data_IF_547430740067
#
_entry.id   IF_547430740067
#
_cell.length_a   1.000
_cell.length_b   1.000
_cell.length_c   1.000
_cell.angle_alpha   90.00
_cell.angle_beta   90.00
_cell.angle_gamma   90.00
#
_symmetry.space_group_name_H-M   'P 1'
#
loop_
_entity.id
_entity.type
_entity.pdbx_description
1 polymer ?
#
# COMPACT_ATOMS: atom_id res chain seq x y z
N UNK A 1 -14.50 -25.73 -6.86
CA UNK A 1 -14.57 -24.35 -6.44
C UNK A 1 -13.50 -24.27 -5.94
N UNK A 2 -12.34 -22.84 -6.68
CA UNK A 2 -11.29 -22.48 -6.64
C UNK A 2 -11.44 -21.47 -5.86
N UNK A 3 -10.95 -20.76 -4.86
CA UNK A 3 -10.40 -20.09 -4.10
C UNK A 3 -9.49 -18.91 -4.41
N UNK A 4 -9.33 -18.12 -4.77
CA UNK A 4 -8.67 -16.94 -4.99
C UNK A 4 -8.21 -16.34 -3.67
N UNK A 5 -6.52 -16.46 -3.49
CA UNK A 5 -6.21 -16.20 -1.87
C UNK A 5 -4.65 -15.08 -1.90
N UNK A 6 -5.05 -14.30 -3.09
CA UNK A 6 -3.58 -13.51 -3.52
C UNK A 6 -4.02 -12.13 -3.13
N UNK A 7 -4.87 -11.67 -2.02
CA UNK A 7 -4.86 -10.69 -0.80
C UNK A 7 -4.51 -10.95 0.31
N UNK A 8 -4.59 -12.41 0.47
CA UNK A 8 -3.53 -12.90 1.81
C UNK A 8 -1.86 -12.96 1.71
N UNK A 9 -1.54 -12.68 0.51
CA UNK A 9 -0.04 -12.99 0.08
C UNK A 9 0.86 -11.97 1.02
N UNK A 10 1.97 -12.11 1.39
CA UNK A 10 2.52 -11.32 2.20
C UNK A 10 3.91 -10.99 1.34
N UNK A 11 4.38 -11.22 0.65
CA UNK A 11 4.99 -9.98 -0.33
C UNK A 11 4.25 -9.64 -2.02
N UNK A 12 4.77 -8.34 -2.14
CA UNK A 12 4.05 -8.38 -3.75
C UNK A 12 4.18 -8.59 -4.89
N UNK A 13 4.97 -9.50 -5.21
CA UNK A 13 5.99 -10.61 -6.05
C UNK A 13 5.07 -11.86 -6.00
N UNK A 14 4.53 -12.10 -4.88
CA UNK A 14 3.53 -13.39 -4.76
C UNK A 14 2.13 -12.68 -4.95
N UNK A 15 1.59 -11.64 -4.37
CA UNK A 15 0.47 -11.67 -4.87
C UNK A 15 0.62 -11.66 -6.72
N UNK A 16 1.88 -10.78 -7.23
CA UNK A 16 1.92 -10.84 -8.93
C UNK A 16 2.08 -12.20 -9.63
N UNK A 17 2.39 -12.82 -8.99
CA UNK A 17 2.69 -14.81 -9.61
C UNK A 17 1.14 -15.69 -9.25
N UNK A 18 0.61 -14.94 -8.94
CA UNK A 18 -1.00 -15.37 -8.85
C UNK A 18 -1.48 -15.39 -10.55
N UNK A 19 -0.94 -14.41 -11.10
CA UNK A 19 -0.61 -14.74 -13.00
C UNK A 19 -0.96 -16.10 -13.38
N UNK A 20 -0.04 -16.96 -13.48
CA UNK A 20 0.52 -17.84 -13.43
C UNK A 20 -0.63 -19.09 -12.70
N UNK A 21 -0.94 -18.59 -11.58
CA UNK A 21 -2.33 -19.79 -11.93
C UNK A 21 -3.30 -19.35 -12.40
N UNK A 22 -3.78 -18.16 -13.18
CA UNK A 22 -5.16 -17.97 -13.99
C UNK A 22 -4.43 -19.04 -15.46
N UNK A 23 -3.00 -18.60 -16.05
CA UNK A 23 -1.81 -18.58 -16.81
C UNK A 23 -2.74 -20.39 -17.27
N UNK A 24 -2.35 -21.27 -16.07
CA UNK A 24 -2.20 -22.27 -16.03
C UNK A 24 -4.05 -22.72 -16.69
N UNK A 25 -5.02 -22.54 -15.55
CA UNK A 25 -6.58 -22.32 -16.02
C UNK A 25 -6.92 -22.62 -17.10
N UNK A 26 -5.95 -21.37 -18.02
CA UNK A 26 -6.72 -20.95 -19.52
C UNK A 26 -5.34 -21.16 -20.58
N UNK A 27 -4.39 -22.22 -20.30
CA UNK A 27 -3.74 -22.81 -20.97
C UNK A 27 -3.09 -21.54 -21.37
N UNK A 28 -2.55 -20.73 -20.95
CA UNK A 28 -1.72 -19.61 -20.94
C UNK A 28 -0.40 -19.39 -20.21
N UNK A 29 0.36 -20.57 -20.23
CA UNK A 29 1.20 -20.29 -18.93
C UNK A 29 2.39 -19.86 -19.54
N UNK A 30 3.35 -20.34 -20.69
CA UNK A 30 4.15 -18.98 -21.39
C UNK A 30 3.94 -17.74 -21.35
N UNK A 31 2.59 -17.39 -21.86
CA UNK A 31 2.08 -15.88 -21.63
C UNK A 31 2.36 -15.34 -20.17
N UNK A 32 1.66 -16.18 -18.84
CA UNK A 32 1.80 -16.31 -17.40
C UNK A 32 3.24 -15.56 -17.11
N UNK A 33 4.16 -16.80 -17.56
CA UNK A 33 5.56 -16.64 -17.25
C UNK A 33 6.10 -15.56 -17.57
N UNK A 34 5.84 -15.50 -18.87
CA UNK A 34 6.61 -13.98 -19.57
C UNK A 34 6.51 -12.62 -18.88
N UNK A 35 4.97 -12.41 -18.58
CA UNK A 35 4.64 -10.94 -18.48
C UNK A 35 5.18 -10.70 -16.14
N UNK A 36 5.38 -12.23 -15.68
CA UNK A 36 5.56 -12.40 -14.04
C UNK A 36 7.07 -12.00 -14.28
N UNK A 37 7.43 -12.73 -15.08
CA UNK A 37 9.57 -12.36 -15.19
C UNK A 37 9.63 -10.60 -15.50
N UNK A 38 8.92 -10.11 -16.44
CA UNK A 38 9.11 -8.45 -16.45
C UNK A 38 8.52 -7.86 -15.48
N UNK A 39 7.56 -8.49 -14.41
CA UNK A 39 7.13 -7.66 -13.46
C UNK A 39 8.67 -7.36 -12.60
N UNK A 40 9.08 -8.69 -12.48
CA UNK A 40 9.73 -9.17 -11.04
C UNK A 40 11.00 -8.56 -11.32
N UNK A 41 11.87 -8.20 -12.69
CA UNK A 41 12.60 -7.45 -13.03
C UNK A 41 12.56 -6.15 -13.07
N UNK A 42 11.49 -5.20 -13.38
CA UNK A 42 11.04 -3.92 -13.18
C UNK A 42 10.98 -3.56 -11.41
N UNK A 43 10.06 -4.50 -10.81
CA UNK A 43 10.37 -4.61 -9.27
C UNK A 43 11.65 -4.48 -8.87
N UNK A 44 12.03 -5.73 -8.68
CA UNK A 44 13.60 -5.80 -7.96
C UNK A 44 14.12 -4.11 -8.45
N UNK A 45 14.51 -3.82 -10.00
CA UNK A 45 15.39 -2.56 -10.29
C UNK A 45 14.85 -1.66 -9.86
N UNK A 46 13.25 -1.03 -9.08
CA UNK A 46 12.78 -0.09 -8.77
C UNK A 46 13.36 -0.57 -7.35
N UNK A 47 13.22 -1.23 -6.48
CA UNK A 47 13.71 -1.74 -4.97
C UNK A 47 15.49 -1.37 -4.90
N UNK A 48 15.49 -1.76 -6.11
CA UNK A 48 17.19 -1.38 -6.41
C UNK A 48 17.59 0.12 -5.97
N UNK A 49 16.90 0.64 -6.85
CA UNK A 49 16.78 1.74 -7.24
C UNK A 49 16.17 2.63 -5.97
N UNK A 50 15.39 2.55 -5.25
CA UNK A 50 14.90 2.53 -3.89
C UNK A 50 15.67 2.88 -2.58
N UNK A 51 16.62 1.79 -2.77
CA UNK A 51 17.77 1.57 -1.93
C UNK A 51 18.47 2.68 -1.66
N UNK A 52 18.59 3.18 -3.46
CA UNK A 52 19.50 4.43 -2.92
C UNK A 52 18.96 5.90 -2.12
N UNK A 53 17.65 5.53 -1.75
CA UNK A 53 17.45 6.71 -0.87
C UNK A 53 18.20 7.22 0.36
N UNK A 54 18.03 8.57 0.64
CA UNK A 54 19.08 9.02 1.88
C UNK A 54 18.07 9.66 2.77
N UNK A 55 16.75 9.07 2.73
CA UNK A 55 15.87 9.16 3.54
C UNK A 55 14.84 8.48 3.68
N UNK A 56 14.37 8.52 5.02
CA UNK A 56 13.28 7.52 5.01
C UNK A 56 11.94 8.15 5.23
N UNK A 57 11.04 8.22 4.70
CA UNK A 57 10.18 9.26 4.69
C UNK A 57 9.01 8.60 5.93
N UNK A 58 8.40 9.31 6.58
CA UNK A 58 7.09 8.80 7.56
C UNK A 58 5.97 8.52 6.22
N UNK A 59 5.21 7.55 6.08
CA UNK A 59 3.98 7.07 5.64
C UNK A 59 2.82 6.66 6.34
N UNK A 60 1.85 7.69 5.70
CA UNK A 60 0.32 7.34 6.40
C UNK A 60 0.04 7.27 4.87
N UNK A 61 -1.45 5.72 5.34
CA UNK A 61 -1.61 4.67 4.11
C UNK A 61 -3.41 4.71 4.60
N UNK A 62 -4.48 5.12 3.40
CA UNK A 62 -5.72 4.39 3.72
C UNK A 62 -6.56 5.82 4.07
N UNK A 63 -7.38 5.80 4.31
CA UNK A 63 -8.65 6.87 4.36
C UNK A 63 -9.39 6.17 5.22
N UNK A 64 -10.42 7.37 5.92
CA UNK A 64 -11.89 6.84 6.61
C UNK A 64 -12.76 6.23 5.49
N UNK A 65 -13.18 5.23 5.70
CA UNK A 65 -14.27 4.19 5.31
C UNK A 65 -15.61 3.63 6.29
N UNK A 66 -16.93 4.25 6.58
CA UNK A 66 -17.72 3.80 7.57
C UNK A 66 -17.56 4.35 9.17
N UNK A 67 -16.73 5.14 8.97
CA UNK A 67 -16.09 5.84 10.47
C UNK A 67 -14.89 4.80 10.89
N UNK A 68 -14.20 4.09 10.47
CA UNK A 68 -13.13 3.78 10.61
C UNK A 68 -12.30 4.03 9.58
N UNK A 69 -10.68 3.94 9.90
CA UNK A 69 -9.85 3.98 9.09
C UNK A 69 -8.86 2.99 8.96
N UNK A 70 -9.09 2.19 7.79
CA UNK A 70 -8.20 0.85 7.73
C UNK A 70 -7.00 0.90 7.13
N UNK A 71 -5.71 0.12 7.66
CA UNK A 71 -4.65 0.45 7.20
C UNK A 71 -3.95 -0.94 7.25
N UNK A 72 -3.21 -1.75 6.57
CA UNK A 72 -2.56 -2.53 6.26
C UNK A 72 -1.49 -2.87 7.45
N UNK A 73 -1.71 -4.29 8.06
CA UNK A 73 -0.84 -5.03 9.04
C UNK A 73 0.97 -5.05 8.35
N UNK A 74 1.73 -5.31 9.16
CA UNK A 74 3.17 -5.18 9.27
C UNK A 74 3.81 -6.24 8.45
N UNK A 75 3.12 -7.42 8.35
CA UNK A 75 3.34 -8.30 7.50
C UNK A 75 2.23 -8.85 6.28
N UNK A 76 1.76 -7.46 5.50
CA UNK A 76 1.53 -7.65 4.36
C UNK A 76 2.51 -7.25 3.45
N UNK A 77 1.71 -7.71 2.30
CA UNK A 77 2.42 -7.44 0.81
C UNK A 77 2.48 -5.27 0.72
N UNK A 78 1.61 -4.77 1.34
CA UNK A 78 1.06 -3.71 1.24
C UNK A 78 2.15 -2.68 2.61
N UNK A 79 2.21 -3.23 3.60
CA UNK A 79 3.49 -3.14 4.55
C UNK A 79 4.92 -3.45 3.77
N UNK A 80 5.07 -4.20 3.33
CA UNK A 80 6.59 -4.91 3.19
C UNK A 80 6.45 -3.75 1.61
N UNK A 81 5.41 -3.38 0.60
CA UNK A 81 5.68 -2.17 -0.30
C UNK A 81 6.53 -1.06 0.16
N UNK A 82 5.83 -0.39 0.91
CA UNK A 82 6.30 0.69 1.63
C UNK A 82 7.79 0.88 1.85
N UNK A 83 7.91 -0.25 3.10
CA UNK A 83 9.16 -0.93 3.18
C UNK A 83 10.51 -0.66 2.43
N UNK A 84 10.15 -1.75 1.09
CA UNK A 84 10.97 -1.78 0.16
C UNK A 84 10.90 -0.50 -1.06
N UNK A 85 10.32 0.67 -0.56
CA UNK A 85 10.50 1.75 -1.16
C UNK A 85 11.12 2.82 -0.45
N UNK A 86 11.74 2.21 1.00
CA UNK A 86 12.28 3.07 1.92
C UNK A 86 11.43 4.49 2.72
N UNK A 87 10.36 4.04 2.33
CA UNK A 87 9.33 4.34 3.34
C UNK A 87 8.85 4.10 5.10
N UNK A 88 9.17 4.27 6.12
CA UNK A 88 8.61 4.38 7.27
C UNK A 88 7.43 4.58 7.79
N UNK A 89 6.76 3.49 7.47
CA UNK A 89 5.33 2.75 8.04
C UNK A 89 4.84 2.68 9.69
N UNK A 90 3.97 3.66 9.78
CA UNK A 90 4.08 3.92 11.07
C UNK A 90 3.26 2.68 11.93
N UNK A 91 2.27 1.34 10.92
CA UNK A 91 2.19 0.61 11.90
C UNK A 91 2.94 -1.03 11.35
N UNK A 92 4.00 -0.77 11.09
CA UNK A 92 4.92 -1.95 10.67
C UNK A 92 4.73 -2.80 11.29
N UNK A 93 4.64 -2.90 13.10
CA UNK A 93 5.48 -3.22 14.11
C UNK A 93 3.63 -4.44 14.40
N UNK A 94 2.75 -3.65 13.74
CA UNK A 94 1.31 -4.69 13.94
C UNK A 94 1.47 -6.18 13.36
N UNK A 95 0.90 -6.98 13.80
CA UNK A 95 2.12 -8.63 12.98
C UNK A 95 0.46 -8.65 12.53
N UNK A 96 0.04 -9.52 11.37
CA UNK A 96 -0.46 -10.35 10.36
C UNK A 96 -0.87 -9.76 8.95
N UNK A 97 -1.11 -10.16 8.04
CA UNK A 97 -1.13 -9.81 6.82
C UNK A 97 -2.80 -9.02 6.29
N UNK A 98 -3.54 -8.93 6.97
CA UNK A 98 -4.75 -8.50 6.88
C UNK A 98 -4.75 -6.94 7.07
N UNK A 99 -5.82 -6.05 7.06
CA UNK A 99 -6.18 -4.90 7.53
C UNK A 99 -6.24 -4.83 9.13
N UNK A 100 -5.88 -3.25 9.80
CA UNK A 100 -6.09 -2.65 10.60
C UNK A 100 -6.87 -2.09 10.57
N UNK A 101 -8.29 -1.80 11.84
CA UNK A 101 -9.11 -0.80 11.85
C UNK A 101 -8.74 0.26 12.79
N UNK A 102 -8.75 1.22 12.94
CA UNK A 102 -8.55 2.34 13.42
C UNK A 102 -9.18 3.30 13.43
N UNK A 103 -9.69 3.95 14.65
CA UNK A 103 -10.12 5.33 14.68
C UNK A 103 -9.62 6.48 14.06
N UNK A 104 -10.27 7.57 13.69
CA UNK A 104 -9.86 8.73 13.01
C UNK A 104 -9.02 9.48 14.07
N UNK A 105 -9.31 10.12 15.66
CA UNK A 105 -8.21 9.84 16.13
C UNK A 105 -6.75 9.62 16.68
N UNK A 106 -6.95 8.19 16.83
CA UNK A 106 -5.97 7.23 16.65
C UNK A 106 -4.78 7.33 15.80
N UNK A 107 -5.71 7.55 14.26
CA UNK A 107 -4.59 8.01 13.31
C UNK A 107 -3.94 9.21 13.15
N UNK A 108 -4.78 10.30 13.71
CA UNK A 108 -4.35 11.50 13.70
C UNK A 108 -3.57 11.99 14.99
N UNK A 109 -3.38 11.06 15.95
CA UNK A 109 -2.75 11.26 17.10
C UNK A 109 -0.95 10.75 16.40
N UNK A 110 -1.08 9.09 15.43
CA UNK A 110 -0.09 8.59 15.50
C UNK A 110 0.84 9.14 13.96
N UNK A 111 -0.02 10.12 13.03
CA UNK A 111 -0.03 10.17 11.33
C UNK A 111 -0.31 12.08 11.14
N UNK A 112 -0.19 12.38 12.27
CA UNK A 112 -0.13 14.39 11.94
C UNK A 112 0.92 14.60 11.01
N UNK A 113 1.59 14.26 11.79
CA UNK A 113 3.34 14.87 10.71
C UNK A 113 4.02 13.92 9.96
N UNK A 114 2.91 12.94 9.48
CA UNK A 114 3.56 11.95 8.39
C UNK A 114 3.77 12.94 6.97
N UNK A 115 5.05 12.70 6.38
CA UNK A 115 5.72 13.23 5.53
C UNK A 115 4.92 12.84 3.99
N UNK A 116 4.43 11.27 3.77
CA UNK A 116 3.75 11.18 2.62
C UNK A 116 2.34 10.44 3.20
N UNK A 117 1.04 10.58 2.56
CA UNK A 117 -0.41 9.94 2.73
C UNK A 117 -0.34 9.31 1.26
N UNK A 118 -0.74 8.05 0.98
CA UNK A 118 -0.36 7.10 -0.20
C UNK A 118 -2.01 6.12 0.11
N UNK A 119 -2.21 6.03 -1.12
CA UNK A 119 -3.39 5.48 -1.58
C UNK A 119 -5.06 5.90 -0.37
N UNK A 120 -5.23 6.98 -0.46
CA UNK A 120 -6.39 7.86 0.33
C UNK A 120 -7.82 7.60 -0.08
N UNK A 121 -7.83 6.13 -1.27
CA UNK A 121 -9.03 5.94 -2.00
C UNK A 121 -9.22 6.53 -3.34
N UNK A 122 -10.48 6.74 -3.59
CA UNK A 122 -10.31 7.12 -5.11
C UNK A 122 -11.38 8.53 -5.60
N UNK A 123 -9.95 9.33 -4.83
CA UNK A 123 -10.62 10.57 -5.11
C UNK A 123 -9.75 11.54 -6.28
N UNK A 124 -10.62 12.33 -7.11
CA UNK A 124 -9.86 13.06 -8.19
C UNK A 124 -9.25 14.04 -7.98
N UNK A 125 -9.40 14.34 -6.87
CA UNK A 125 -8.20 16.19 -6.27
C UNK A 125 -8.15 16.20 -5.08
N UNK A 126 -7.06 16.71 -4.05
CA UNK A 126 -6.90 16.94 -3.15
C UNK A 126 -8.28 18.02 -2.31
N UNK A 127 -8.65 18.25 -3.82
CA UNK A 127 -10.35 19.55 -3.11
C UNK A 127 -11.53 18.24 -3.00
N UNK A 128 -11.35 17.69 -3.42
CA UNK A 128 -12.59 16.56 -3.55
C UNK A 128 -12.18 15.88 -1.88
N UNK A 129 -11.33 15.34 -1.90
CA UNK A 129 -10.48 15.04 -0.53
C UNK A 129 -11.08 15.65 0.60
N UNK A 130 -10.56 16.55 0.32
CA UNK A 130 -10.93 17.78 1.73
C UNK A 130 -12.61 18.04 1.72
N UNK A 131 -13.59 18.37 1.06
CA UNK A 131 -14.49 18.30 0.76
C UNK A 131 -15.73 17.17 1.23
N UNK A 132 -14.99 15.69 1.29
CA UNK A 132 -15.18 14.63 1.57
C UNK A 132 -15.36 14.32 3.08
N UNK A 133 -14.13 14.82 3.27
CA UNK A 133 -13.64 15.48 5.03
C UNK A 133 -12.89 16.36 5.57
N UNK A 134 -13.44 17.37 6.11
CA UNK A 134 -12.70 18.38 6.50
C UNK A 134 -11.46 18.23 7.08
N UNK A 135 -11.46 17.23 8.17
CA UNK A 135 -10.91 16.87 9.05
C UNK A 135 -9.44 16.57 8.47
N UNK A 136 -9.53 16.15 7.22
CA UNK A 136 -7.86 15.48 6.80
C UNK A 136 -7.45 16.84 6.23
N UNK A 137 -7.70 17.94 6.84
CA UNK A 137 -6.64 19.20 6.51
C UNK A 137 -5.91 19.13 7.98
N UNK A 138 -6.06 18.14 8.74
CA UNK A 138 -5.07 18.36 10.12
C UNK A 138 -3.93 17.69 9.92
N UNK A 139 -3.83 16.49 8.49
CA UNK A 139 -2.50 16.30 8.26
C UNK A 139 -1.62 17.16 7.58
N UNK A 140 -0.33 17.02 7.58
CA UNK A 140 0.55 18.06 7.12
C UNK A 140 0.94 17.54 5.72
N UNK A 141 1.23 16.26 5.66
CA UNK A 141 0.81 15.82 3.85
C UNK A 141 0.32 15.97 3.07
N UNK A 142 -1.02 15.91 3.49
CA UNK A 142 -1.86 17.04 2.57
C UNK A 142 -1.64 18.27 2.42
N UNK A 143 -1.46 19.06 3.74
CA UNK A 143 -0.90 20.51 3.38
C UNK A 143 0.20 20.35 2.48
N UNK A 144 0.77 19.84 2.70
CA UNK A 144 2.21 19.89 1.83
C UNK A 144 1.71 19.28 0.42
N UNK A 145 0.81 18.95 -0.08
CA UNK A 145 0.21 18.33 -1.10
C UNK A 145 1.16 16.79 -1.28
N UNK A 146 1.62 16.08 -0.43
CA UNK A 146 2.27 14.74 -0.61
C UNK A 146 0.98 13.85 -0.48
N UNK A 147 0.28 13.85 -1.17
CA UNK A 147 -0.67 12.84 -2.09
C UNK A 147 -0.61 12.03 -3.12
#
# INVERSE_FOLDING_TARGET
VMINGDWNEETPLGKAEWIKFFGALYGLDKKADSIFTNIEKEYNKTVALAKTAKTNPTVLVGSMFNNQWFVPKGNSWGCLFIKEAQGNYLWSDEKGTGGLSLSFETVLEQAKTADFWIGPGSFDSLKQMTDSNIHYNQFESLQAKNV
#
